data_IF_963249627276
#
_entry.id   IF_963249627276
#
_cell.length_a   1.000
_cell.length_b   1.000
_cell.length_c   1.000
_cell.angle_alpha   90.00
_cell.angle_beta   90.00
_cell.angle_gamma   90.00
#
_symmetry.space_group_name_H-M   'P 1'
#
loop_
_entity.id
_entity.type
_entity.pdbx_description
1 polymer ?
#
# COMPACT_ATOMS: atom_id res chain seq x y z
N UNK A 1 20.47 49.12 5.95
CA UNK A 1 19.39 49.16 5.09
C UNK A 1 20.17 47.68 4.92
N UNK A 2 19.47 46.84 5.86
CA UNK A 2 18.86 45.36 5.89
C UNK A 2 18.52 44.67 4.90
N UNK A 3 19.06 43.48 4.75
CA UNK A 3 18.45 42.29 3.69
C UNK A 3 18.67 41.16 3.92
N UNK A 4 18.12 40.73 5.45
CA UNK A 4 18.33 39.45 5.79
C UNK A 4 17.39 38.56 4.68
N UNK A 5 18.29 37.62 4.32
CA UNK A 5 17.58 36.41 3.63
C UNK A 5 17.25 35.30 4.20
N UNK A 6 16.41 34.67 5.19
CA UNK A 6 16.08 34.07 5.86
C UNK A 6 16.16 32.43 5.61
N UNK A 7 17.26 31.98 5.23
CA UNK A 7 17.31 30.58 4.59
C UNK A 7 16.25 29.55 5.63
N UNK A 8 15.00 29.38 5.36
CA UNK A 8 14.47 28.49 6.26
C UNK A 8 15.13 27.48 6.45
N UNK A 9 15.39 26.94 7.73
CA UNK A 9 15.66 25.37 7.92
C UNK A 9 14.12 24.85 7.75
N UNK A 10 14.45 24.13 7.07
CA UNK A 10 12.98 22.84 6.66
C UNK A 10 13.89 21.61 7.89
N UNK A 11 12.80 22.32 8.44
CA UNK A 11 13.15 20.84 9.77
C UNK A 11 12.87 19.45 9.22
N UNK A 12 14.11 18.36 8.89
CA UNK A 12 14.04 17.84 8.60
C UNK A 12 13.78 16.94 10.26
N UNK A 13 12.40 17.23 10.23
CA UNK A 13 11.52 15.86 11.43
C UNK A 13 11.81 14.48 10.89
N UNK A 14 13.40 13.83 11.47
CA UNK A 14 13.64 12.96 11.50
C UNK A 14 12.88 11.93 12.64
N UNK A 15 11.68 11.71 12.00
CA UNK A 15 11.55 10.33 12.82
C UNK A 15 12.17 9.40 13.29
N UNK A 16 13.11 9.71 14.30
CA UNK A 16 14.06 8.86 15.05
C UNK A 16 12.87 8.10 15.97
N UNK A 17 13.31 6.74 16.21
CA UNK A 17 12.50 5.87 17.12
C UNK A 17 12.47 6.31 18.41
N UNK A 18 11.73 7.51 18.43
CA UNK A 18 10.72 7.63 19.96
C UNK A 18 9.49 6.17 20.02
N UNK A 19 10.20 6.16 21.38
CA UNK A 19 9.36 4.74 22.00
C UNK A 19 8.00 4.71 22.23
N UNK A 20 6.76 5.59 20.76
CA UNK A 20 5.98 5.40 21.73
C UNK A 20 5.23 3.47 20.88
N UNK A 21 4.65 3.39 22.10
CA UNK A 21 4.05 1.40 22.19
C UNK A 21 3.28 1.74 20.82
N UNK A 22 3.69 1.02 19.97
CA UNK A 22 2.98 1.04 18.91
C UNK A 22 1.82 -0.50 19.06
N UNK A 23 0.79 0.81 18.58
CA UNK A 23 -0.86 0.17 18.88
C UNK A 23 -1.17 0.41 17.54
N UNK A 24 -1.91 -0.86 17.16
CA UNK A 24 -2.55 -0.98 15.54
C UNK A 24 -3.78 0.11 15.76
N UNK A 25 -4.05 0.70 14.63
CA UNK A 25 -5.29 1.63 14.75
C UNK A 25 -6.62 1.26 15.11
N UNK A 26 -6.54 -0.79 14.86
CA UNK A 26 -7.87 -1.71 15.42
C UNK A 26 -7.56 -1.56 16.81
N UNK A 27 -6.67 -1.50 17.23
CA UNK A 27 -6.67 -2.10 18.92
C UNK A 27 -6.37 -0.77 19.73
N UNK A 28 -7.46 0.26 19.88
CA UNK A 28 -7.74 1.23 20.44
C UNK A 28 -8.76 0.87 20.91
N UNK A 29 -9.30 1.64 22.20
CA UNK A 29 -10.49 1.55 22.75
C UNK A 29 -11.49 1.69 22.39
N UNK A 30 -11.13 3.04 21.96
CA UNK A 30 -12.15 4.20 21.00
C UNK A 30 -13.38 3.16 20.07
N UNK A 31 -14.37 2.54 20.47
CA UNK A 31 -15.61 2.10 19.37
C UNK A 31 -15.71 2.17 18.46
N UNK A 32 -16.12 3.63 18.10
CA UNK A 32 -16.23 4.19 16.82
C UNK A 32 -15.65 4.01 15.65
N UNK A 33 -13.98 4.89 16.22
CA UNK A 33 -12.89 4.51 15.77
C UNK A 33 -12.62 3.26 14.62
N UNK A 34 -12.57 2.32 15.82
CA UNK A 34 -12.36 0.82 15.25
C UNK A 34 -13.88 0.26 14.58
N UNK A 35 -14.94 0.58 14.63
CA UNK A 35 -15.59 0.53 13.47
C UNK A 35 -15.34 1.21 11.91
N UNK A 36 -14.89 2.31 12.18
CA UNK A 36 -14.76 3.27 11.17
C UNK A 36 -13.63 2.44 10.20
N UNK A 37 -12.58 1.97 11.25
CA UNK A 37 -11.13 1.10 10.31
C UNK A 37 -11.77 -0.03 9.64
N UNK A 38 -12.70 -0.75 10.40
CA UNK A 38 -13.35 -2.06 9.99
C UNK A 38 -13.61 -1.71 9.10
N UNK A 39 -14.79 -0.92 8.71
CA UNK A 39 -15.16 -0.64 7.23
C UNK A 39 -14.30 0.00 6.64
N UNK A 40 -13.87 0.81 6.94
CA UNK A 40 -12.68 1.40 6.27
C UNK A 40 -12.16 0.03 5.18
N UNK A 41 -11.54 -0.76 5.85
CA UNK A 41 -10.67 -1.90 5.70
C UNK A 41 -11.45 -2.85 4.49
N UNK A 42 -12.66 -3.13 4.95
CA UNK A 42 -13.66 -4.06 3.97
C UNK A 42 -14.36 -2.86 2.63
N UNK A 43 -14.01 -2.10 2.70
CA UNK A 43 -13.75 -1.01 1.39
C UNK A 43 -12.73 -1.21 0.75
N UNK A 44 -12.19 -1.05 0.74
CA UNK A 44 -10.17 -1.32 0.60
C UNK A 44 -9.83 -3.47 0.31
N UNK A 45 -10.57 -4.27 0.82
CA UNK A 45 -10.49 -5.15 0.43
C UNK A 45 -11.58 -5.67 -0.98
N UNK A 46 -12.73 -4.74 -1.23
CA UNK A 46 -13.51 -4.64 -2.34
C UNK A 46 -12.84 -3.91 -3.38
N UNK A 47 -12.30 -3.33 -3.30
CA UNK A 47 -11.30 -1.90 -4.23
C UNK A 47 -10.38 -2.87 -4.62
N UNK A 48 -9.48 -3.47 -4.51
CA UNK A 48 -8.46 -4.40 -4.18
C UNK A 48 -8.86 -5.67 -5.21
N UNK A 49 -9.86 -6.45 -4.67
CA UNK A 49 -10.55 -7.61 -5.81
C UNK A 49 -10.60 -6.86 -7.15
N UNK A 50 -11.59 -5.89 -7.14
CA UNK A 50 -12.09 -5.22 -8.16
C UNK A 50 -11.39 -4.97 -9.23
N UNK A 51 -10.11 -4.23 -8.95
CA UNK A 51 -9.00 -3.44 -9.33
C UNK A 51 -8.07 -5.23 -9.98
N UNK A 52 -7.91 -6.35 -9.15
CA UNK A 52 -7.55 -7.11 -9.24
C UNK A 52 -8.09 -7.84 -10.51
N UNK A 53 -9.08 -7.84 -10.97
CA UNK A 53 -10.41 -8.66 -11.91
C UNK A 53 -10.03 -7.71 -13.40
N UNK A 54 -10.26 -6.74 -12.90
CA UNK A 54 -9.51 -5.85 -13.86
C UNK A 54 -8.36 -5.55 -14.65
N UNK A 55 -7.56 -5.61 -13.60
CA UNK A 55 -6.05 -6.30 -14.44
C UNK A 55 -6.00 -7.16 -15.48
N UNK A 56 -6.98 -8.48 -14.63
CA UNK A 56 -6.98 -9.64 -15.44
C UNK A 56 -7.16 -9.77 -16.64
N UNK A 57 -8.66 -8.62 -16.76
CA UNK A 57 -9.65 -8.48 -18.18
C UNK A 57 -8.34 -7.37 -19.06
N UNK A 58 -7.25 -6.72 -18.46
CA UNK A 58 -6.58 -6.25 -19.46
C UNK A 58 -5.28 -6.58 -19.47
N UNK A 59 -4.60 -7.81 -18.80
CA UNK A 59 -3.78 -8.50 -19.00
C UNK A 59 -3.20 -9.38 -20.01
N UNK A 60 -2.55 -9.17 -20.90
CA UNK A 60 -1.80 -9.61 -22.12
C UNK A 60 -2.41 -11.39 -22.32
N UNK A 61 -2.29 -11.85 -21.39
CA UNK A 61 -2.66 -13.60 -21.60
C UNK A 61 -3.84 -13.61 -20.69
N UNK A 62 -4.35 -12.65 -20.21
CA UNK A 62 -5.85 -12.61 -19.45
C UNK A 62 -6.10 -13.79 -18.42
N UNK A 63 -4.88 -14.21 -17.51
CA UNK A 63 -4.42 -14.76 -16.51
C UNK A 63 -4.76 -14.43 -15.27
N UNK A 64 -5.57 -15.22 -14.16
CA UNK A 64 -5.26 -15.05 -12.85
C UNK A 64 -5.10 -16.41 -12.01
N UNK A 65 -4.14 -15.91 -11.27
CA UNK A 65 -4.05 -16.81 -9.99
C UNK A 65 -5.27 -16.73 -8.94
N UNK A 66 -6.62 -16.90 -9.36
CA UNK A 66 -7.53 -16.10 -8.37
C UNK A 66 -7.63 -16.84 -7.11
N UNK A 67 -7.71 -17.51 -6.62
CA UNK A 67 -7.95 -18.23 -5.45
C UNK A 67 -6.57 -18.03 -4.22
N UNK A 68 -5.18 -17.69 -4.73
CA UNK A 68 -3.97 -16.65 -4.17
C UNK A 68 -3.98 -15.28 -4.14
N UNK A 69 -4.27 -15.02 -5.17
CA UNK A 69 -5.07 -13.11 -4.85
C UNK A 69 -5.73 -13.37 -4.07
N UNK A 70 -7.17 -14.06 -4.25
CA UNK A 70 -7.94 -13.20 -3.23
C UNK A 70 -7.68 -14.08 -1.73
N UNK A 71 -7.14 -14.97 -1.63
CA UNK A 71 -6.42 -15.26 -0.39
C UNK A 71 -5.50 -14.12 0.53
N UNK A 72 -4.67 -13.70 -0.34
CA UNK A 72 -4.37 -12.56 -0.25
C UNK A 72 -4.54 -11.10 0.39
N UNK A 73 -5.83 -10.65 -0.46
CA UNK A 73 -6.03 -9.20 -0.06
C UNK A 73 -6.85 -9.21 0.96
N UNK A 74 -7.18 -9.81 1.90
CA UNK A 74 -7.54 -9.45 3.65
C UNK A 74 -6.11 -9.54 4.03
N UNK A 75 -4.94 -10.15 4.32
CA UNK A 75 -4.27 -9.96 4.69
C UNK A 75 -2.99 -8.41 3.91
N UNK A 76 -3.31 -8.19 3.09
CA UNK A 76 -2.64 -7.14 2.13
C UNK A 76 -3.44 -5.68 2.94
N UNK A 77 -4.67 -5.69 3.00
CA UNK A 77 -5.21 -4.49 3.09
C UNK A 77 -5.23 -4.68 4.73
N UNK A 78 -5.40 -5.70 5.50
CA UNK A 78 -5.39 -5.27 6.88
C UNK A 78 -3.58 -4.23 7.41
N UNK A 79 -2.50 -5.08 6.49
CA UNK A 79 -1.11 -5.20 6.77
C UNK A 79 -1.07 -3.33 6.22
N UNK A 80 -1.16 -3.32 5.37
CA UNK A 80 -1.09 -1.82 4.37
C UNK A 80 -1.61 -0.43 5.08
N UNK A 81 -3.34 -1.01 4.99
CA UNK A 81 -4.41 0.24 5.24
C UNK A 81 -4.70 -0.10 7.10
N UNK A 82 -4.41 -1.08 7.94
CA UNK A 82 -4.72 -1.19 9.06
C UNK A 82 -3.60 -0.64 9.76
N UNK A 83 -2.29 -0.11 9.44
CA UNK A 83 -1.46 0.83 9.84
C UNK A 83 -0.47 0.19 10.89
N UNK A 84 -0.30 -0.82 10.23
CA UNK A 84 0.66 -1.93 10.61
C UNK A 84 1.96 -1.80 10.68
N UNK A 85 2.55 -1.18 8.70
CA UNK A 85 3.48 -1.21 8.01
C UNK A 85 3.75 0.10 8.60
N UNK A 86 5.08 0.57 8.70
CA UNK A 86 5.49 2.09 9.01
C UNK A 86 6.51 2.18 7.44
N UNK A 87 5.77 2.85 6.49
CA UNK A 87 6.26 2.60 4.90
C UNK A 87 5.84 4.22 4.64
N UNK A 88 6.31 4.31 3.32
CA UNK A 88 6.80 5.21 2.63
C UNK A 88 6.46 5.43 0.89
N UNK A 89 5.38 5.96 0.89
CA UNK A 89 4.96 5.35 -1.29
C UNK A 89 5.73 6.65 -1.48
N UNK A 90 6.07 8.07 -1.36
CA UNK A 90 6.49 9.08 -1.61
C UNK A 90 8.08 8.71 -1.49
N UNK A 91 8.85 8.31 -0.70
CA UNK A 91 10.06 7.47 -0.69
C UNK A 91 10.44 5.65 -0.75
N UNK A 92 9.66 4.73 -1.42
CA UNK A 92 9.82 3.56 -1.29
C UNK A 92 11.29 2.93 -0.63
N UNK A 93 12.25 3.67 -0.63
CA UNK A 93 13.61 3.03 -0.57
C UNK A 93 14.16 3.85 0.80
N UNK A 94 12.87 4.67 1.98
CA UNK A 94 13.45 5.24 2.96
C UNK A 94 13.85 4.07 3.91
N UNK A 95 15.21 4.28 4.30
CA UNK A 95 16.03 3.72 5.02
C UNK A 95 15.34 3.11 6.47
N UNK A 96 14.82 2.15 6.82
CA UNK A 96 14.34 1.47 8.23
C UNK A 96 12.79 1.27 7.98
N UNK A 97 12.40 1.89 7.50
CA UNK A 97 10.90 1.52 7.14
C UNK A 97 10.47 -0.22 6.60
N UNK A 98 9.40 -0.67 6.95
CA UNK A 98 9.03 -2.38 7.29
C UNK A 98 9.26 -2.65 5.79
N UNK A 99 9.85 -3.75 5.27
CA UNK A 99 9.79 -4.37 4.41
C UNK A 99 8.71 -5.52 4.49
N UNK A 100 7.98 -5.32 3.43
CA UNK A 100 7.12 -6.63 2.53
C UNK A 100 7.43 -7.80 1.69
N UNK A 101 7.58 -8.76 2.08
CA UNK A 101 7.88 -10.12 0.80
C UNK A 101 6.67 -10.63 0.04
N UNK A 102 6.48 -11.43 -0.99
CA UNK A 102 5.44 -11.66 -1.14
C UNK A 102 6.17 -13.21 -1.21
N UNK A 103 6.28 -13.76 -0.88
CA UNK A 103 6.76 -15.51 -1.14
C UNK A 103 5.57 -16.46 -1.96
N UNK A 104 4.42 -15.76 -1.84
CA UNK A 104 3.31 -16.42 -2.83
C UNK A 104 3.35 -16.17 -4.21
N UNK A 105 4.23 -16.01 -4.92
CA UNK A 105 4.52 -14.77 -6.08
C UNK A 105 3.60 -14.90 -6.96
N UNK A 106 2.61 -15.95 -6.83
CA UNK A 106 1.46 -15.90 -8.06
C UNK A 106 0.18 -15.13 -7.51
N UNK A 107 0.48 -14.71 -6.60
CA UNK A 107 -0.99 -13.78 -5.79
C UNK A 107 -0.59 -12.68 -6.42
N UNK A 108 0.66 -11.53 -6.92
CA UNK A 108 1.00 -10.64 -7.31
C UNK A 108 0.07 -9.65 -7.70
N UNK A 109 -0.85 -10.59 -8.22
CA UNK A 109 -1.60 -9.15 -9.15
C UNK A 109 -2.82 -8.29 -7.87
N UNK A 110 -2.87 -9.40 -6.84
CA UNK A 110 -3.22 -8.27 -5.69
C UNK A 110 -2.35 -7.37 -5.25
N UNK A 111 -1.36 -7.91 -5.11
CA UNK A 111 -0.21 -6.94 -4.64
C UNK A 111 -0.41 -6.06 -5.73
N UNK A 112 -0.03 -5.89 -6.85
CA UNK A 112 0.11 -4.76 -7.78
C UNK A 112 -0.86 -4.11 -7.92
N UNK A 113 -2.19 -4.63 -7.58
CA UNK A 113 -3.51 -3.98 -7.45
C UNK A 113 -3.23 -2.83 -6.19
N UNK A 114 -2.83 -2.78 -5.33
CA UNK A 114 -2.73 -2.74 -3.97
C UNK A 114 -1.39 -1.67 -3.94
N UNK A 115 -0.44 -1.56 -4.88
CA UNK A 115 0.51 -0.67 -4.94
C UNK A 115 -0.32 0.60 -5.81
N UNK A 116 -0.64 0.02 -6.86
CA UNK A 116 -1.42 0.92 -7.57
C UNK A 116 -1.86 2.15 -6.72
N UNK A 117 -3.20 1.66 -6.29
CA UNK A 117 -4.15 2.46 -5.41
C UNK A 117 -3.41 3.18 -4.50
N UNK A 118 -2.42 2.49 -3.95
CA UNK A 118 -1.35 3.38 -2.73
C UNK A 118 -0.86 4.51 -3.66
N UNK A 119 -0.61 4.55 -4.87
CA UNK A 119 0.38 5.57 -5.38
C UNK A 119 1.81 5.16 -5.62
N UNK A 120 2.43 4.22 -5.40
CA UNK A 120 3.53 3.35 -5.87
C UNK A 120 3.95 3.57 -7.31
N UNK A 121 2.99 3.08 -7.87
CA UNK A 121 2.77 3.63 -10.00
C UNK A 121 1.45 3.76 -10.37
N UNK A 122 1.60 4.97 -11.23
CA UNK A 122 0.24 4.64 -11.68
C UNK A 122 -0.71 4.14 -12.18
N UNK A 123 -1.91 3.33 -12.21
CA UNK A 123 -2.75 2.46 -12.45
C UNK A 123 -3.16 2.08 -13.83
N UNK A 124 -2.44 3.11 -14.80
CA UNK A 124 -2.23 2.66 -16.38
C UNK A 124 -1.23 1.60 -16.24
N UNK A 125 -0.40 1.21 -15.58
CA UNK A 125 0.44 0.16 -15.59
C UNK A 125 -0.05 -1.54 -14.94
N UNK A 126 -1.49 -1.41 -14.43
CA UNK A 126 -2.18 -2.54 -14.42
C UNK A 126 -2.41 -2.99 -16.09
N UNK A 127 -3.02 -2.20 -16.93
CA UNK A 127 -3.47 -2.68 -18.10
C UNK A 127 -2.14 -3.11 -19.06
N UNK A 128 -2.24 -3.95 -19.76
CA UNK A 128 -1.10 -4.63 -20.65
C UNK A 128 -0.35 -5.74 -19.70
N UNK A 129 -0.46 -5.76 -18.58
CA UNK A 129 0.23 -6.75 -17.84
C UNK A 129 0.70 -8.02 -18.01
N UNK A 130 1.96 -8.58 -17.67
CA UNK A 130 2.69 -9.42 -17.95
C UNK A 130 2.96 -9.28 -19.62
N UNK A 131 2.79 -8.19 -20.09
CA UNK A 131 3.88 -8.17 -20.96
C UNK A 131 5.59 -7.40 -21.36
N UNK A 132 6.05 -8.06 -22.62
CA UNK A 132 7.42 -7.71 -22.39
C UNK A 132 7.95 -5.94 -21.62
N UNK A 133 7.13 -5.10 -22.07
CA UNK A 133 7.03 -3.96 -22.28
C UNK A 133 6.24 -3.27 -21.52
N UNK A 134 5.74 -4.41 -19.99
CA UNK A 134 5.35 -3.81 -18.98
C UNK A 134 6.21 -4.19 -17.82
N UNK A 135 6.34 -3.52 -17.05
CA UNK A 135 7.16 -3.64 -15.51
C UNK A 135 6.36 -4.41 -14.56
N UNK A 136 4.86 -4.83 -14.48
CA UNK A 136 4.08 -6.21 -14.44
C UNK A 136 3.98 -7.43 -15.48
#
# INVERSE_FOLDING_TARGET
MANQAAAGQAATVARGRTGRSYVPLTARSDYLLRQGILKLLAIKDSDIRILTVEQCRDAVDKGLHAGGAFSATIPLVALFYGGFLDIDVTDPTRRGQDMFTLSKGHAVAALASLYAELGYFDPRHLKNSRSYASVL
#
